data_IF_133560707338
#
_entry.id   IF_133560707338
#
_cell.length_a   1.000
_cell.length_b   1.000
_cell.length_c   1.000
_cell.angle_alpha   90.00
_cell.angle_beta   90.00
_cell.angle_gamma   90.00
#
_symmetry.space_group_name_H-M   'P 1'
#
loop_
_entity.id
_entity.type
_entity.pdbx_description
1 polymer ?
#
# COMPACT_ATOMS: atom_id res chain seq x y z
N UNK A 1 5.31 12.79 11.03
CA UNK A 1 4.95 12.61 12.45
C UNK A 1 4.03 11.36 12.54
N UNK A 2 4.94 10.44 12.85
CA UNK A 2 3.84 8.93 13.23
C UNK A 2 2.84 9.27 13.70
N UNK A 3 1.40 8.73 13.33
CA UNK A 3 0.17 8.78 13.75
C UNK A 3 0.17 7.73 14.40
N UNK A 4 0.85 6.73 14.42
CA UNK A 4 0.33 5.35 15.49
C UNK A 4 1.81 4.51 16.26
N UNK A 5 1.16 3.95 17.26
CA UNK A 5 1.86 3.18 18.19
C UNK A 5 2.99 2.43 17.40
N UNK A 6 4.31 2.06 18.13
CA UNK A 6 5.28 1.16 17.30
C UNK A 6 4.52 -0.36 17.44
N UNK A 7 4.33 -1.31 16.53
CA UNK A 7 3.90 -2.53 16.69
C UNK A 7 4.97 -3.52 16.77
N UNK A 8 5.34 -4.07 17.52
CA UNK A 8 6.52 -5.22 17.00
C UNK A 8 6.09 -6.22 16.13
N UNK A 9 5.36 -6.81 15.96
CA UNK A 9 4.98 -7.61 15.40
C UNK A 9 5.04 -7.43 13.77
N UNK A 10 4.41 -6.51 13.47
CA UNK A 10 4.59 -5.89 11.94
C UNK A 10 6.02 -4.86 11.64
N UNK A 11 6.61 -4.45 12.65
CA UNK A 11 7.99 -4.35 12.46
C UNK A 11 8.71 -5.06 12.04
N UNK A 12 8.85 -6.10 13.06
CA UNK A 12 9.58 -7.72 12.87
C UNK A 12 9.25 -8.14 11.26
N UNK A 13 7.87 -8.39 10.63
CA UNK A 13 7.83 -8.69 9.64
C UNK A 13 8.60 -7.70 8.58
N UNK A 14 7.81 -6.52 8.56
CA UNK A 14 9.06 -5.59 7.65
C UNK A 14 10.16 -5.93 7.47
N UNK A 15 11.14 -5.56 8.65
CA UNK A 15 12.35 -6.50 8.75
C UNK A 15 12.97 -7.27 8.26
N UNK A 16 12.57 -8.01 8.91
CA UNK A 16 12.69 -9.68 8.11
C UNK A 16 12.49 -10.57 7.09
N UNK A 17 10.99 -9.59 6.42
CA UNK A 17 10.71 -10.59 5.27
C UNK A 17 10.40 -9.24 4.24
N UNK A 18 10.08 -8.19 4.32
CA UNK A 18 9.59 -7.05 3.40
C UNK A 18 10.94 -6.49 3.20
N UNK A 19 11.77 -5.90 4.11
CA UNK A 19 12.52 -4.83 3.28
C UNK A 19 14.16 -5.34 3.86
N UNK A 20 14.11 -6.94 3.45
CA UNK A 20 15.48 -8.03 4.08
C UNK A 20 16.87 -7.38 3.39
N UNK A 21 17.85 -7.05 3.92
CA UNK A 21 19.23 -6.39 3.40
C UNK A 21 18.87 -5.29 2.91
N UNK A 22 17.41 -4.45 2.54
CA UNK A 22 17.39 -3.52 1.71
C UNK A 22 18.52 -2.03 2.49
N UNK A 23 19.43 -1.75 1.62
CA UNK A 23 20.18 -0.55 2.01
C UNK A 23 19.59 1.02 1.22
N UNK A 24 18.86 0.90 0.22
CA UNK A 24 18.87 1.85 -0.49
C UNK A 24 16.65 1.83 -0.50
N UNK A 25 16.32 3.21 -0.61
CA UNK A 25 15.37 3.61 -0.86
C UNK A 25 14.50 2.55 -2.14
N UNK A 26 15.38 2.24 -3.59
CA UNK A 26 14.74 1.59 -4.19
C UNK A 26 14.58 -0.02 -4.23
N UNK A 27 15.84 -0.27 -2.91
CA UNK A 27 15.26 -1.76 -2.64
C UNK A 27 14.33 -1.95 -1.66
N UNK A 28 14.09 -0.92 -0.68
CA UNK A 28 13.02 -0.89 0.26
C UNK A 28 11.54 -1.33 -1.11
N UNK A 29 11.28 -0.32 -1.86
CA UNK A 29 10.29 0.38 -2.84
C UNK A 29 9.84 -1.30 -3.40
N UNK A 30 10.63 -2.25 -4.20
CA UNK A 30 11.09 -3.15 -4.56
C UNK A 30 10.78 -4.49 -3.64
N UNK A 31 11.26 -4.17 -2.33
CA UNK A 31 10.95 -5.32 -1.20
C UNK A 31 9.42 -5.06 -0.62
N UNK A 32 9.10 -4.08 -0.55
CA UNK A 32 7.35 -4.10 -0.76
C UNK A 32 6.71 -4.28 -1.76
N UNK A 33 6.71 -3.97 -2.82
CA UNK A 33 5.88 -4.49 -4.23
C UNK A 33 6.19 -5.95 -4.49
N UNK A 34 7.14 -6.52 -3.99
CA UNK A 34 7.23 -8.12 -4.39
C UNK A 34 6.40 -8.37 -3.17
N UNK A 35 6.69 -7.99 -1.75
CA UNK A 35 5.50 -8.95 -0.76
C UNK A 35 4.11 -8.42 -1.22
N UNK A 36 3.60 -7.16 -1.66
CA UNK A 36 2.00 -7.12 -1.88
C UNK A 36 1.45 -7.90 -2.91
N UNK A 37 2.60 -7.61 -3.86
CA UNK A 37 2.28 -8.84 -5.01
C UNK A 37 2.01 -10.14 -4.67
N UNK A 38 2.94 -10.58 -3.97
CA UNK A 38 2.80 -12.27 -3.29
C UNK A 38 1.49 -12.45 -2.35
N UNK A 39 1.49 -11.27 -1.78
CA UNK A 39 0.09 -11.37 -0.49
C UNK A 39 -0.82 -11.04 -0.43
N UNK A 40 -1.17 -9.82 -1.58
CA UNK A 40 -2.49 -10.12 -2.07
C UNK A 40 -3.03 -10.59 -2.88
N UNK A 41 -4.45 -11.72 -2.52
CA UNK A 41 -5.32 -12.29 -3.64
C UNK A 41 -6.29 -11.61 -4.05
N UNK A 42 -5.17 -11.44 -5.62
CA UNK A 42 -6.11 -10.90 -6.50
C UNK A 42 -7.33 -11.38 -7.57
N UNK A 43 -8.58 -11.29 -7.78
CA UNK A 43 -8.47 -9.55 -7.72
C UNK A 43 -9.92 -9.80 -6.56
N UNK A 44 -9.61 -8.81 -5.46
CA UNK A 44 -10.64 -8.56 -4.51
C UNK A 44 -11.16 -7.31 -4.07
N UNK A 45 -12.67 -7.40 -3.91
CA UNK A 45 -13.69 -6.27 -3.62
C UNK A 45 -12.94 -5.58 -2.43
N UNK A 46 -13.10 -3.96 -2.65
CA UNK A 46 -12.69 -2.75 -1.87
C UNK A 46 -13.64 -1.51 -2.06
N UNK A 47 -13.00 -1.15 -0.74
CA UNK A 47 -13.58 0.97 -1.23
C UNK A 47 -12.19 1.54 -1.15
N UNK A 48 -12.40 2.27 -2.28
CA UNK A 48 -11.52 3.12 -2.32
C UNK A 48 -12.20 4.27 -2.19
N UNK A 49 -11.16 5.37 -1.19
CA UNK A 49 -11.16 6.44 -0.64
C UNK A 49 -10.13 7.80 -1.49
N UNK A 50 -10.89 8.48 -2.01
CA UNK A 50 -10.77 9.36 -3.30
C UNK A 50 -10.03 10.55 -2.55
N UNK A 51 -9.34 11.35 -2.96
CA UNK A 51 -8.71 11.94 -2.07
C UNK A 51 -9.34 13.37 -2.62
N UNK A 52 -9.90 14.15 -1.45
CA UNK A 52 -11.02 15.15 -1.66
C UNK A 52 -12.21 15.22 -0.29
N UNK A 53 -12.45 14.24 -0.08
CA UNK A 53 -13.48 13.95 0.58
C UNK A 53 -13.13 13.01 2.31
N UNK A 54 -12.51 13.83 2.79
CA UNK A 54 -12.80 13.47 4.41
C UNK A 54 -13.87 13.17 4.91
N UNK A 55 -15.37 12.79 4.42
CA UNK A 55 -16.44 12.45 4.79
C UNK A 55 -17.29 10.81 4.35
N UNK A 56 -16.99 9.89 5.27
CA UNK A 56 -17.18 8.40 4.83
C UNK A 56 -18.78 8.15 3.97
N UNK A 57 -19.11 9.25 3.17
CA UNK A 57 -20.17 9.33 2.13
C UNK A 57 -19.52 9.21 0.80
N UNK A 58 -18.31 9.26 0.60
CA UNK A 58 -17.88 9.10 -0.71
C UNK A 58 -16.64 8.30 -1.26
N UNK A 59 -16.91 7.08 -0.58
CA UNK A 59 -16.04 6.12 -1.12
C UNK A 59 -16.65 4.94 -2.14
N UNK A 60 -15.51 4.87 -3.35
CA UNK A 60 -16.48 4.04 -4.24
C UNK A 60 -15.85 2.33 -3.92
N UNK A 61 -16.89 1.92 -4.14
CA UNK A 61 -17.10 0.28 -4.54
C UNK A 61 -15.77 -0.12 -5.43
N UNK A 62 -14.86 -0.89 -5.54
CA UNK A 62 -14.14 -0.82 -6.35
C UNK A 62 -13.08 -2.62 -6.48
N UNK A 63 -13.21 -3.13 -7.73
CA UNK A 63 -12.25 -4.65 -7.67
C UNK A 63 -10.90 -4.08 -7.51
N UNK A 64 -9.93 -4.55 -6.55
CA UNK A 64 -8.47 -4.40 -6.87
C UNK A 64 -7.88 -5.75 -7.73
N UNK A 65 -7.48 -5.49 -8.89
CA UNK A 65 -7.26 -6.75 -9.55
C UNK A 65 -5.75 -6.82 -10.17
N UNK A 66 -5.05 -5.90 -9.57
CA UNK A 66 -3.61 -5.97 -9.29
C UNK A 66 -2.19 -5.01 -8.88
N UNK A 67 -1.44 -5.09 -8.74
CA UNK A 67 -0.28 -4.33 -8.45
C UNK A 67 -0.37 -3.18 -9.52
N UNK A 68 -0.28 -1.96 -9.69
CA UNK A 68 0.32 -1.26 -11.04
C UNK A 68 1.28 -1.40 -11.28
N UNK A 69 2.15 -0.88 -12.82
CA UNK A 69 3.16 -1.16 -12.88
C UNK A 69 4.58 -0.72 -11.69
N UNK A 70 5.59 -1.33 -11.79
CA UNK A 70 6.57 -1.10 -10.94
C UNK A 70 7.14 0.03 -11.15
N UNK A 71 7.88 0.45 -11.91
CA UNK A 71 7.97 2.01 -12.40
C UNK A 71 7.09 2.95 -11.86
N UNK A 72 6.17 3.00 -11.70
CA UNK A 72 4.86 3.92 -10.67
C UNK A 72 4.83 3.83 -9.36
N UNK A 73 5.33 2.47 -8.64
CA UNK A 73 5.85 2.13 -7.50
C UNK A 73 6.98 2.78 -6.56
N UNK A 74 8.01 3.43 -7.24
CA UNK A 74 8.90 3.38 -6.65
C UNK A 74 9.16 4.29 -5.67
N UNK A 75 8.06 5.47 -5.20
CA UNK A 75 7.81 6.53 -4.13
C UNK A 75 6.49 5.84 -3.31
N UNK A 76 5.50 5.09 -3.50
CA UNK A 76 4.17 4.57 -3.03
C UNK A 76 3.57 3.39 -3.84
N UNK A 77 3.20 2.97 -2.80
CA UNK A 77 2.52 1.61 -3.84
C UNK A 77 1.08 1.61 -3.96
N UNK A 78 0.94 1.64 -6.14
CA UNK A 78 -0.21 1.64 -6.45
C UNK A 78 -0.94 0.28 -6.65
N UNK A 79 -2.38 0.07 -6.90
CA UNK A 79 -3.12 -1.06 -7.70
C UNK A 79 -3.83 -0.53 -8.75
N UNK A 80 -4.31 -1.57 -9.46
CA UNK A 80 -4.94 -1.10 -10.55
C UNK A 80 -6.26 -1.74 -9.59
N UNK A 81 -7.12 -0.52 -9.93
CA UNK A 81 -8.62 -0.78 -9.84
C UNK A 81 -9.82 -0.85 -11.10
N UNK A 82 -10.40 -1.63 -10.74
CA UNK A 82 -11.77 -1.75 -11.79
C UNK A 82 -12.85 -1.52 -11.36
N UNK A 83 -13.56 -0.31 -11.51
CA UNK A 83 -14.49 0.43 -11.15
C UNK A 83 -15.71 0.15 -12.50
N UNK A 84 -17.07 -0.84 -11.43
CA UNK A 84 -17.86 -0.95 -12.50
C UNK A 84 -19.72 -0.31 -11.93
N UNK A 85 -19.77 0.73 -12.97
CA UNK A 85 -21.37 1.26 -13.12
C UNK A 85 -21.87 0.83 -14.29
N UNK A 86 -22.91 -0.39 -13.74
CA UNK A 86 -23.84 -0.85 -14.87
C UNK A 86 -23.45 -1.59 -15.65
N UNK A 87 -23.11 -1.17 -17.07
CA UNK A 87 -22.21 -1.80 -18.00
C UNK A 87 -20.97 -1.21 -18.91
N UNK A 88 -20.74 0.14 -17.97
CA UNK A 88 -19.36 0.50 -18.11
C UNK A 88 -18.70 0.06 -16.90
N UNK A 89 -17.09 -0.20 -17.74
CA UNK A 89 -16.08 -1.19 -16.69
C UNK A 89 -14.41 0.27 -17.17
N UNK A 90 -14.30 0.72 -15.79
CA UNK A 90 -13.12 1.46 -16.31
C UNK A 90 -11.82 1.29 -15.29
N UNK A 91 -10.79 1.08 -15.39
CA UNK A 91 -10.02 1.31 -15.35
C UNK A 91 -8.82 2.46 -14.60
N UNK A 92 -8.64 2.40 -13.36
CA UNK A 92 -8.18 3.20 -12.72
C UNK A 92 -6.44 2.81 -11.56
N UNK A 93 -5.37 3.59 -11.68
CA UNK A 93 -4.43 3.58 -10.75
C UNK A 93 -5.12 4.04 -9.19
N UNK A 94 -4.79 3.48 -8.07
CA UNK A 94 -5.13 4.20 -6.74
C UNK A 94 -4.11 3.62 -5.88
N UNK A 95 -3.99 4.71 -4.71
CA UNK A 95 -2.80 4.68 -4.15
C UNK A 95 -3.54 3.26 -3.10
N UNK A 96 -2.28 2.61 -2.90
CA UNK A 96 -2.77 1.13 -2.08
C UNK A 96 -3.15 1.61 -0.79
N UNK A 97 -2.87 3.03 0.10
CA UNK A 97 -3.23 3.75 1.29
C UNK A 97 -4.81 4.03 1.25
N UNK A 98 -5.33 4.81 -0.16
CA UNK A 98 -6.68 4.65 -0.06
C UNK A 98 -7.49 3.50 -0.41
N UNK A 99 -6.79 2.44 -0.16
CA UNK A 99 -7.67 1.17 -0.26
C UNK A 99 -8.38 0.30 0.88
N UNK A 100 -9.35 0.19 1.15
CA UNK A 100 -9.88 -0.54 2.67
C UNK A 100 -10.57 -1.78 1.56
N UNK A 101 -10.02 -3.20 2.41
CA UNK A 101 -10.34 -4.33 1.62
C UNK A 101 -11.98 -4.58 2.16
N UNK A 102 -12.67 -5.12 1.75
CA UNK A 102 -14.35 -5.49 1.83
C UNK A 102 -14.28 -7.28 2.23
N UNK A 103 -13.71 -7.70 1.25
CA UNK A 103 -13.69 -9.27 1.23
C UNK A 103 -12.42 -10.14 0.78
N UNK A 104 -11.87 -9.46 1.55
CA UNK A 104 -10.15 -9.88 0.68
C UNK A 104 -9.58 -11.06 2.58
N UNK A 105 -9.08 -11.87 2.04
CA UNK A 105 -8.67 -13.37 2.93
C UNK A 105 -7.71 -12.38 4.14
N UNK A 106 -7.30 -13.28 5.28
CA UNK A 106 -6.78 -12.50 6.26
C UNK A 106 -5.16 -12.43 5.90
N UNK A 107 -4.75 -13.18 4.70
CA UNK A 107 -2.87 -12.58 4.49
C UNK A 107 -2.99 -11.16 3.54
N UNK A 108 -4.40 -11.28 2.59
CA UNK A 108 -4.77 -9.35 1.81
C UNK A 108 -4.66 -8.60 2.91
N UNK A 109 -5.50 -8.95 3.91
CA UNK A 109 -6.19 -7.81 5.12
C UNK A 109 -4.77 -7.14 5.83
N UNK A 110 -4.42 -8.45 6.09
CA UNK A 110 -2.44 -8.04 7.18
C UNK A 110 -1.46 -7.49 5.88
N UNK A 111 -1.39 -7.49 4.57
CA UNK A 111 -0.38 -6.95 3.75
C UNK A 111 -1.29 -5.88 4.10
N UNK A 112 -2.09 -5.58 3.32
CA UNK A 112 -2.78 -3.96 3.36
C UNK A 112 -2.09 -3.40 4.88
N UNK A 113 -2.64 -4.07 5.86
CA UNK A 113 -2.75 -3.24 7.41
C UNK A 113 -1.35 -2.83 7.39
N UNK A 114 0.08 -3.83 6.92
CA UNK A 114 1.32 -3.86 7.09
C UNK A 114 1.81 -2.29 6.23
N UNK A 115 1.18 -2.04 5.18
CA UNK A 115 1.21 -0.63 4.42
C UNK A 115 0.72 0.44 4.68
N UNK A 116 -0.04 0.20 5.45
CA UNK A 116 -1.22 1.49 6.21
C UNK A 116 -0.16 1.68 7.53
N UNK A 117 0.38 0.68 8.00
CA UNK A 117 1.36 0.85 9.53
C UNK A 117 2.76 1.68 9.23
N UNK A 118 3.30 1.34 7.53
CA UNK A 118 4.59 1.69 7.50
C UNK A 118 4.37 3.27 6.97
N UNK A 119 3.28 3.90 6.36
CA UNK A 119 2.82 5.06 6.00
C UNK A 119 2.50 5.82 7.13
N UNK A 120 1.58 5.18 7.69
CA UNK A 120 1.00 6.10 8.91
C UNK A 120 2.48 6.20 10.40
N UNK A 121 3.45 5.33 10.07
CA UNK A 121 4.75 5.53 10.83
C UNK A 121 5.46 6.77 10.28
N UNK A 122 5.36 7.33 9.56
CA UNK A 122 5.90 7.83 7.99
C UNK A 122 7.25 7.45 8.01
N UNK A 123 7.03 6.32 7.50
CA UNK A 123 8.18 5.52 6.73
C UNK A 123 8.17 5.75 5.37
N UNK A 124 9.34 6.29 4.77
CA UNK A 124 8.83 6.34 3.16
C UNK A 124 10.17 5.78 2.63
N UNK A 125 10.37 6.11 0.97
CA UNK A 125 11.50 5.65 0.47
C UNK A 125 12.24 6.87 0.13
N UNK A 126 11.65 8.25 0.71
CA UNK A 126 13.04 9.14 0.85
C UNK A 126 14.33 9.03 1.14
N UNK A 127 15.25 8.41 0.25
CA UNK A 127 16.87 8.80 0.68
C UNK A 127 17.46 10.33 1.56
N UNK A 128 16.81 10.34 2.81
CA UNK A 128 17.31 11.34 3.66
C UNK A 128 18.84 10.67 3.71
N UNK A 129 19.38 11.79 2.83
CA UNK A 129 20.89 11.91 3.36
C UNK A 129 20.67 12.87 4.32
N UNK A 130 21.04 11.75 5.16
CA UNK A 130 20.82 12.61 7.03
C UNK A 130 22.15 13.50 6.47
N UNK A 131 22.09 14.80 7.19
CA UNK A 131 22.97 15.71 7.56
C UNK A 131 24.09 14.85 8.26
N UNK A 132 24.94 14.70 8.27
CA UNK A 132 25.73 14.15 9.45
C UNK A 132 26.04 15.69 10.20
N UNK A 133 25.44 16.10 10.95
CA UNK A 133 26.15 16.82 11.96
C UNK A 133 27.35 16.76 12.85
N UNK A 134 28.32 16.61 12.08
CA UNK A 134 29.64 16.68 12.94
C UNK A 134 30.12 17.39 14.85
#
# INVERSE_FOLDING_TARGET
MSTVERDNEREHRIEMEIVVDAYSSEEQAMGWYCYLEDMLDFPFGAKWLTQGYQSPSQSETVSVVGMAPEEECSTEMYVEVLYQDGDAKDAFTARLYDIEPLKANEQTQEAIADWHYWVNRGYGFDDFYGDEVY
#
